data_IF_317075029420
#
_entry.id   IF_317075029420
#
_cell.length_a   1.000
_cell.length_b   1.000
_cell.length_c   1.000
_cell.angle_alpha   90.00
_cell.angle_beta   90.00
_cell.angle_gamma   90.00
#
_symmetry.space_group_name_H-M   'P 1'
#
loop_
_entity.id
_entity.type
_entity.pdbx_description
1 polymer ?
#
# COMPACT_ATOMS: atom_id res chain seq x y z
N UNK A 1 -20.89 13.85 8.88
CA UNK A 1 -20.18 13.75 8.10
C UNK A 1 -20.31 15.28 7.55
N UNK A 2 -19.03 15.80 7.14
CA UNK A 2 -18.75 17.09 7.01
C UNK A 2 -17.90 16.70 4.98
N UNK A 3 -17.72 17.83 5.05
CA UNK A 3 -17.27 17.99 3.67
C UNK A 3 -16.58 19.27 3.09
N UNK A 4 -15.84 19.47 2.46
CA UNK A 4 -14.70 20.26 1.63
C UNK A 4 -15.63 20.64 0.85
N UNK A 5 -16.22 21.56 0.49
CA UNK A 5 -16.89 21.94 -1.56
C UNK A 5 -16.45 23.13 -1.78
N UNK A 6 -15.79 23.01 -3.18
CA UNK A 6 -15.28 23.96 -3.72
C UNK A 6 -15.94 25.29 -3.99
N UNK A 7 -16.75 25.66 -3.80
CA UNK A 7 -18.00 26.54 -3.03
C UNK A 7 -17.35 27.80 -1.97
N UNK A 8 -16.81 26.71 -1.01
CA UNK A 8 -16.65 27.45 0.10
C UNK A 8 -15.07 27.76 0.84
N UNK A 9 -13.97 27.76 -0.68
CA UNK A 9 -12.83 27.96 -0.61
C UNK A 9 -12.47 29.49 -0.89
N UNK A 10 -11.27 29.96 -0.60
CA UNK A 10 -10.41 29.30 -0.19
C UNK A 10 -10.28 28.82 1.24
N UNK A 11 -9.73 27.50 1.28
CA UNK A 11 -9.42 27.24 2.67
C UNK A 11 -7.76 27.06 3.01
N UNK A 12 -7.69 28.42 3.73
CA UNK A 12 -6.77 28.94 4.67
C UNK A 12 -6.68 28.91 6.02
N UNK A 13 -6.11 28.01 7.00
CA UNK A 13 -6.53 27.30 8.36
C UNK A 13 -4.63 27.70 8.86
N UNK A 14 -4.95 28.03 10.65
CA UNK A 14 -3.76 27.75 11.11
C UNK A 14 -3.70 26.19 11.37
N UNK A 15 -4.57 25.47 11.83
CA UNK A 15 -4.28 23.96 11.96
C UNK A 15 -6.11 23.67 11.94
N UNK A 16 -6.23 22.23 11.22
CA UNK A 16 -6.96 21.97 11.21
C UNK A 16 -7.12 20.45 12.04
N UNK A 17 -8.43 19.81 12.59
CA UNK A 17 -8.25 19.02 13.65
C UNK A 17 -9.41 18.21 13.13
N UNK A 18 -9.49 16.92 13.01
CA UNK A 18 -10.40 15.85 12.47
C UNK A 18 -10.75 14.94 13.40
N UNK A 19 -11.58 14.58 14.67
CA UNK A 19 -11.29 14.14 15.69
C UNK A 19 -12.70 13.24 16.26
N UNK A 20 -12.99 12.80 16.81
CA UNK A 20 -13.97 12.32 17.75
C UNK A 20 -14.78 11.13 16.75
N UNK A 21 -14.36 10.23 16.08
CA UNK A 21 -14.74 9.37 14.63
C UNK A 21 -15.44 10.37 13.72
N UNK A 22 -14.65 11.64 13.39
CA UNK A 22 -15.20 12.83 12.16
C UNK A 22 -14.89 11.70 11.08
N UNK A 23 -15.91 12.29 10.04
CA UNK A 23 -16.21 11.26 8.60
C UNK A 23 -16.08 12.68 7.84
N UNK A 24 -14.70 12.91 7.10
CA UNK A 24 -14.77 14.24 5.92
C UNK A 24 -14.51 13.91 5.17
N UNK A 25 -15.20 14.26 4.02
CA UNK A 25 -14.31 14.04 2.50
C UNK A 25 -14.50 15.64 1.73
N UNK A 26 -13.67 15.56 0.62
CA UNK A 26 -13.81 16.87 -0.56
C UNK A 26 -14.22 16.68 -1.91
N UNK A 27 -14.69 17.81 -1.76
CA UNK A 27 -15.05 17.93 -3.27
C UNK A 27 -13.55 17.83 -4.27
N UNK A 28 -13.96 17.54 -5.99
CA UNK A 28 -12.62 17.26 -6.53
C UNK A 28 -12.05 18.37 -6.56
N UNK A 29 -10.76 18.65 -6.98
CA UNK A 29 -9.74 20.11 -7.23
C UNK A 29 -10.08 21.62 -5.94
N UNK A 30 -10.47 20.73 -4.89
CA UNK A 30 -10.10 22.01 -3.36
C UNK A 30 -8.78 21.95 -3.28
N UNK A 31 -8.78 23.24 -2.55
CA UNK A 31 -7.47 23.14 -2.51
C UNK A 31 -7.44 23.83 -0.58
N UNK A 32 -6.53 22.85 0.01
CA UNK A 32 -6.78 23.27 1.55
C UNK A 32 -4.90 23.55 1.95
N UNK A 33 -5.02 24.84 2.75
CA UNK A 33 -4.02 25.29 3.64
C UNK A 33 -3.94 25.56 4.72
N UNK A 34 -3.25 24.77 5.46
CA UNK A 34 -2.64 25.07 6.70
C UNK A 34 -1.27 24.28 7.10
N UNK A 35 -0.77 24.83 8.25
CA UNK A 35 0.30 24.50 8.83
C UNK A 35 0.59 23.29 9.50
N UNK A 36 -0.87 22.79 10.22
CA UNK A 36 -1.20 21.38 10.63
C UNK A 36 -2.39 20.78 10.04
N UNK A 37 -2.17 19.74 10.37
CA UNK A 37 -3.27 18.71 9.96
C UNK A 37 -3.57 17.56 11.16
N UNK A 38 -4.28 17.51 11.95
CA UNK A 38 -4.79 16.84 12.81
C UNK A 38 -5.86 15.70 12.98
N UNK A 39 -5.72 14.38 12.09
CA UNK A 39 -6.57 13.63 12.20
C UNK A 39 -6.51 12.31 13.29
N UNK A 40 -7.14 12.19 14.56
CA UNK A 40 -7.29 11.43 15.38
C UNK A 40 -8.70 10.78 15.63
N UNK A 41 -8.72 10.03 16.39
CA UNK A 41 -9.91 9.19 17.53
C UNK A 41 -10.76 8.18 16.68
N UNK A 42 -10.21 7.72 15.75
CA UNK A 42 -11.14 6.97 14.68
C UNK A 42 -11.70 7.69 13.84
N UNK A 43 -11.06 8.89 13.38
CA UNK A 43 -12.06 9.35 11.98
C UNK A 43 -11.40 9.18 10.92
N UNK A 44 -11.82 9.80 9.68
CA UNK A 44 -11.59 9.55 8.11
C UNK A 44 -11.72 10.65 7.79
N UNK A 45 -10.51 10.96 6.89
CA UNK A 45 -10.52 11.93 5.60
C UNK A 45 -10.05 11.23 4.44
N UNK A 46 -10.57 11.53 3.98
CA UNK A 46 -11.01 10.64 2.41
C UNK A 46 -10.91 12.18 1.21
N UNK A 47 -9.80 11.94 0.81
CA UNK A 47 -9.54 12.85 -0.93
C UNK A 47 -10.64 12.54 -1.72
N UNK A 48 -10.62 13.60 -2.41
CA UNK A 48 -11.44 13.57 -3.91
C UNK A 48 -10.48 13.62 -5.05
N UNK A 49 -10.83 13.24 -6.19
CA UNK A 49 -9.97 13.62 -7.84
C UNK A 49 -9.17 15.32 -7.46
N UNK A 50 -7.68 15.55 -7.84
CA UNK A 50 -7.41 16.70 -8.29
C UNK A 50 -7.22 17.69 -6.86
N UNK A 51 -7.57 17.01 -5.86
CA UNK A 51 -7.54 17.62 -4.06
C UNK A 51 -5.77 18.32 -4.42
N UNK A 52 -5.86 19.82 -3.90
CA UNK A 52 -4.33 19.94 -3.12
C UNK A 52 -4.56 19.76 -1.82
N UNK A 53 -3.46 19.59 -1.06
CA UNK A 53 -3.00 19.59 0.62
C UNK A 53 -1.76 20.26 0.71
N UNK A 54 -1.16 21.36 0.93
CA UNK A 54 -0.69 22.35 1.09
C UNK A 54 -0.70 22.08 2.78
N UNK A 55 0.10 21.25 3.31
CA UNK A 55 0.35 21.00 5.04
C UNK A 55 1.70 20.68 5.31
N UNK A 56 2.74 21.04 5.94
CA UNK A 56 4.02 20.70 6.39
C UNK A 56 3.91 19.72 7.08
N UNK A 57 3.02 19.75 8.10
CA UNK A 57 2.41 19.30 9.17
C UNK A 57 1.55 18.01 9.33
N UNK A 58 1.77 16.45 8.83
CA UNK A 58 0.76 15.87 9.17
C UNK A 58 0.87 14.51 9.72
N UNK A 59 -0.50 14.88 11.17
CA UNK A 59 -0.46 13.96 12.19
C UNK A 59 -2.13 13.08 12.19
N UNK A 60 -1.51 11.45 12.03
CA UNK A 60 -2.47 10.56 12.15
C UNK A 60 -2.43 9.88 13.41
N UNK A 61 -3.02 9.40 14.02
CA UNK A 61 -3.26 9.21 15.02
C UNK A 61 -4.51 8.12 16.03
N UNK A 62 -4.21 7.73 17.13
CA UNK A 62 -5.71 6.90 17.68
C UNK A 62 -6.74 6.25 16.70
N UNK A 63 -6.01 5.27 15.91
CA UNK A 63 -6.85 4.59 14.96
C UNK A 63 -7.40 5.41 13.67
N UNK A 64 -7.35 6.73 13.94
CA UNK A 64 -7.41 7.04 12.28
C UNK A 64 -6.94 6.83 10.69
N UNK A 65 -8.21 6.98 10.15
CA UNK A 65 -7.41 6.61 8.25
C UNK A 65 -7.68 7.70 7.74
N UNK A 66 -6.26 8.05 7.04
CA UNK A 66 -6.45 9.26 5.79
C UNK A 66 -6.04 7.97 4.28
N UNK A 67 -7.76 8.58 3.42
CA UNK A 67 -7.41 7.67 2.20
C UNK A 67 -7.53 8.98 0.86
N UNK A 68 -6.38 8.19 0.48
CA UNK A 68 -5.95 9.07 -0.93
C UNK A 68 -7.00 8.30 -2.24
N UNK A 69 -7.16 9.51 -3.02
CA UNK A 69 -7.84 9.11 -4.33
C UNK A 69 -6.82 8.90 -5.50
N UNK A 70 -5.24 8.84 -5.58
CA UNK A 70 -4.58 8.58 -5.92
C UNK A 70 -4.11 9.97 -7.06
N UNK A 71 -4.81 10.86 -7.67
CA UNK A 71 -4.50 12.09 -8.55
C UNK A 71 -4.40 12.98 -7.58
N UNK A 72 -4.51 13.36 -6.36
CA UNK A 72 -3.95 13.95 -5.27
C UNK A 72 -2.86 15.09 -5.56
N UNK A 73 -1.99 16.44 -5.26
CA UNK A 73 -1.29 17.14 -4.36
C UNK A 73 -0.84 17.21 -3.43
N UNK A 74 -0.07 16.44 -2.67
CA UNK A 74 -0.02 16.48 -0.98
C UNK A 74 1.57 17.57 -0.86
N UNK A 75 1.93 18.00 -0.61
CA UNK A 75 3.12 19.23 -0.13
C UNK A 75 3.25 19.24 1.18
N UNK A 76 3.96 18.94 1.80
CA UNK A 76 4.37 18.17 3.55
C UNK A 76 5.92 18.43 3.50
N UNK A 77 6.05 18.60 4.61
CA UNK A 77 7.69 18.42 5.09
C UNK A 77 7.78 17.04 6.17
N UNK A 78 6.34 16.60 7.10
CA UNK A 78 6.30 15.46 7.93
C UNK A 78 5.43 14.97 7.77
N UNK A 79 5.19 13.54 7.59
CA UNK A 79 3.88 12.81 8.05
C UNK A 79 4.24 11.95 9.42
N UNK A 80 3.60 11.33 10.53
CA UNK A 80 3.65 11.16 11.30
C UNK A 80 2.36 10.11 11.63
N UNK A 81 2.41 9.10 11.39
CA UNK A 81 1.79 7.61 11.74
C UNK A 81 1.48 6.95 13.45
N UNK A 82 0.49 7.12 14.52
CA UNK A 82 0.80 6.81 15.94
C UNK A 82 -0.29 6.00 15.69
N UNK A 83 -0.31 4.92 17.03
CA UNK A 83 -1.62 4.54 17.49
C UNK A 83 -2.46 3.71 16.41
N UNK A 84 -1.95 2.85 16.00
CA UNK A 84 -2.67 2.20 14.77
C UNK A 84 -2.94 3.08 13.47
N UNK A 85 -2.87 4.05 13.38
CA UNK A 85 -3.63 4.51 11.83
C UNK A 85 -3.25 4.15 10.75
N UNK A 86 -4.00 4.82 9.81
CA UNK A 86 -3.59 4.10 8.44
C UNK A 86 -3.61 4.81 7.37
N UNK A 87 -2.34 5.37 6.48
CA UNK A 87 -2.91 5.65 5.28
C UNK A 87 -3.19 4.72 4.31
N UNK A 88 -3.86 4.90 3.28
CA UNK A 88 -4.75 4.06 2.75
C UNK A 88 -4.69 4.89 1.25
N UNK A 89 -5.31 3.79 0.31
CA UNK A 89 -5.69 4.47 -1.29
C UNK A 89 -6.88 3.72 -1.94
N UNK A 90 -7.62 4.41 -2.72
CA UNK A 90 -8.68 3.49 -3.43
C UNK A 90 -8.32 2.56 -4.15
N UNK A 91 -8.84 1.39 -5.05
CA UNK A 91 -8.15 0.83 -5.90
C UNK A 91 -8.08 0.89 -6.90
N UNK A 92 -6.94 0.39 -7.50
CA UNK A 92 -6.53 0.72 -9.24
C UNK A 92 -6.13 2.14 -9.11
N UNK A 93 -5.73 2.43 -8.16
CA UNK A 93 -4.21 3.90 -7.61
C UNK A 93 -3.08 3.56 -6.80
N UNK A 94 -2.29 3.99 -7.75
CA UNK A 94 -1.45 4.09 -6.73
C UNK A 94 -1.15 4.91 -5.66
N UNK A 95 -0.93 4.57 -4.53
CA UNK A 95 -0.95 5.31 -3.28
C UNK A 95 0.78 5.91 -3.18
N UNK A 96 1.40 7.26 -3.75
CA UNK A 96 2.09 8.29 -3.94
C UNK A 96 2.62 8.66 -2.75
N UNK A 97 3.67 9.10 -2.62
CA UNK A 97 4.07 9.63 -1.18
C UNK A 97 5.43 10.56 -1.58
N UNK A 98 5.74 11.85 -1.92
CA UNK A 98 6.66 12.71 -1.70
C UNK A 98 7.11 13.11 -0.09
N UNK A 99 7.44 13.20 -0.10
CA UNK A 99 7.89 13.66 1.53
C UNK A 99 8.68 13.75 2.36
N UNK A 100 9.74 14.38 2.53
CA UNK A 100 10.76 14.46 3.33
C UNK A 100 11.02 14.07 4.37
N UNK A 101 9.87 14.25 5.68
CA UNK A 101 10.59 13.12 6.65
C UNK A 101 8.99 12.07 6.47
N UNK A 102 8.99 10.52 6.52
CA UNK A 102 8.11 9.98 7.10
C UNK A 102 8.41 9.42 8.50
N UNK A 103 7.21 9.12 9.60
CA UNK A 103 7.51 8.33 10.31
C UNK A 103 5.86 7.35 10.32
N UNK A 104 6.29 6.05 10.89
CA UNK A 104 5.37 5.02 10.95
C UNK A 104 5.45 4.28 12.35
N UNK A 105 4.61 4.72 13.35
CA UNK A 105 5.07 3.90 14.55
C UNK A 105 4.34 2.78 14.66
N UNK A 106 4.47 1.56 15.75
CA UNK A 106 4.43 0.49 16.38
C UNK A 106 2.82 0.37 15.92
N UNK A 107 2.33 -0.67 14.81
CA UNK A 107 0.88 -0.69 14.74
C UNK A 107 -0.09 0.03 13.98
N UNK A 108 0.84 1.54 13.56
CA UNK A 108 0.34 2.11 12.36
C UNK A 108 0.68 1.38 11.01
N UNK A 109 0.28 1.78 9.87
CA UNK A 109 0.57 1.55 8.54
C UNK A 109 0.27 2.72 6.87
N UNK A 110 0.81 2.29 6.27
CA UNK A 110 0.62 2.64 4.82
C UNK A 110 0.29 1.72 4.46
N UNK A 111 -1.02 1.59 3.26
CA UNK A 111 -1.23 0.09 3.35
C UNK A 111 -2.04 0.37 2.00
N UNK A 112 -1.67 -0.31 0.66
CA UNK A 112 -2.44 -1.02 -0.47
C UNK A 112 -3.07 -1.90 -0.48
N UNK A 113 -2.92 -2.89 0.55
CA UNK A 113 -3.47 -4.50 0.61
C UNK A 113 -5.30 -4.25 -0.13
N UNK A 114 -5.19 -5.00 -0.99
CA UNK A 114 -6.20 -5.40 -1.70
C UNK A 114 -6.88 -4.67 -2.57
N UNK A 115 -5.87 -3.58 -2.82
CA UNK A 115 -6.28 -2.19 -3.81
C UNK A 115 -5.43 -2.66 -5.49
N UNK A 116 -5.29 -3.80 -5.83
CA UNK A 116 -4.59 -4.10 -7.24
C UNK A 116 -6.18 -4.45 -7.98
N UNK A 117 -5.43 -5.13 -8.89
CA UNK A 117 -6.53 -5.09 -9.87
C UNK A 117 -7.93 -6.24 -9.07
N UNK A 118 -9.16 -6.06 -9.68
CA UNK A 118 -10.26 -6.77 -8.95
C UNK A 118 -9.79 -8.74 -9.50
N UNK A 119 -10.90 -9.28 -8.94
CA UNK A 119 -11.10 -10.48 -9.04
C UNK A 119 -11.30 -11.00 -10.45
N UNK A 120 -10.57 -11.93 -11.07
CA UNK A 120 -10.55 -12.48 -12.70
C UNK A 120 -9.84 -11.29 -13.79
N UNK A 121 -9.09 -10.47 -13.28
CA UNK A 121 -8.14 -9.32 -13.61
C UNK A 121 -7.70 -9.37 -13.53
N UNK A 122 -6.29 -8.64 -14.25
CA UNK A 122 -4.99 -8.13 -14.22
C UNK A 122 -3.96 -9.27 -14.90
N UNK A 123 -2.69 -8.57 -15.43
CA UNK A 123 -2.04 -9.74 -16.81
C UNK A 123 -1.69 -11.42 -15.65
N UNK A 124 -2.19 -11.55 -14.81
CA UNK A 124 -1.57 -12.59 -13.62
C UNK A 124 -2.41 -13.40 -13.45
N UNK A 125 -4.06 -13.17 -13.95
CA UNK A 125 -5.35 -13.33 -13.74
C UNK A 125 -5.75 -14.53 -13.98
N UNK A 126 -6.35 -15.55 -13.72
CA UNK A 126 -6.41 -16.73 -14.55
C UNK A 126 -7.94 -17.25 -14.72
N UNK A 127 -7.73 -17.58 -16.01
CA UNK A 127 -8.92 -17.91 -16.83
C UNK A 127 -10.19 -19.13 -16.08
N UNK A 128 -9.21 -20.29 -15.19
CA UNK A 128 -9.54 -21.31 -14.44
C UNK A 128 -9.99 -20.64 -12.68
N UNK A 129 -11.06 -21.04 -12.53
CA UNK A 129 -11.97 -20.81 -11.28
C UNK A 129 -10.82 -21.29 -9.86
N UNK A 130 -10.09 -22.60 -10.28
CA UNK A 130 -8.94 -23.06 -9.30
C UNK A 130 -8.19 -22.80 -8.92
N UNK A 131 -7.63 -21.20 -9.96
CA UNK A 131 -6.10 -21.17 -9.90
C UNK A 131 -6.14 -19.48 -9.27
N UNK A 132 -5.28 -19.04 -8.33
CA UNK A 132 -4.67 -17.79 -7.66
C UNK A 132 -3.80 -17.27 -8.75
N UNK A 133 -3.96 -16.05 -8.71
CA UNK A 133 -2.74 -15.10 -9.25
C UNK A 133 -1.96 -14.88 -9.65
N UNK A 134 -0.78 -14.53 -9.93
CA UNK A 134 0.44 -13.94 -10.21
C UNK A 134 0.90 -12.61 -10.40
N UNK A 135 2.14 -12.53 -9.84
CA UNK A 135 2.81 -11.28 -10.07
C UNK A 135 4.04 -11.01 -10.36
N UNK A 136 4.82 -11.35 -9.01
CA UNK A 136 6.16 -11.21 -8.86
C UNK A 136 6.62 -12.79 -8.85
N UNK A 137 5.42 -13.33 -7.64
CA UNK A 137 5.88 -14.63 -7.62
C UNK A 137 4.48 -15.53 -8.65
N UNK A 138 4.75 -16.51 -9.35
CA UNK A 138 4.04 -17.52 -9.57
C UNK A 138 2.59 -18.44 -8.74
N UNK A 139 1.65 -18.37 -9.06
CA UNK A 139 0.79 -19.35 -8.45
C UNK A 139 0.86 -21.10 -8.92
N UNK A 140 0.64 -21.58 -8.33
CA UNK A 140 0.64 -23.33 -8.12
C UNK A 140 -0.03 -24.53 -9.15
N UNK A 141 -1.27 -23.53 -9.88
CA UNK A 141 -2.05 -24.56 -10.53
C UNK A 141 -2.17 -23.65 -11.45
N UNK A 142 -2.54 -24.85 -12.60
CA UNK A 142 -2.87 -24.22 -14.06
C UNK A 142 -2.24 -23.24 -15.02
N UNK A 143 -2.56 -22.63 -16.39
CA UNK A 143 -2.16 -21.86 -17.04
C UNK A 143 -1.19 -20.96 -16.76
N UNK A 144 -0.81 -20.59 -15.23
CA UNK A 144 -0.06 -19.39 -14.75
C UNK A 144 0.98 -19.48 -14.14
N UNK A 145 1.75 -20.67 -14.62
CA UNK A 145 3.10 -21.15 -13.90
C UNK A 145 3.65 -20.85 -14.33
N UNK A 146 4.29 -19.50 -15.25
CA UNK A 146 5.31 -19.24 -15.59
C UNK A 146 5.23 -17.88 -15.97
N UNK A 147 3.57 -16.93 -15.76
CA UNK A 147 4.14 -15.60 -16.14
C UNK A 147 3.74 -14.90 -14.81
N UNK A 148 5.15 -13.95 -14.61
CA UNK A 148 5.33 -12.63 -14.02
C UNK A 148 5.16 -11.79 -14.40
N UNK A 149 5.04 -10.57 -14.66
CA UNK A 149 4.80 -8.98 -14.87
C UNK A 149 5.75 -8.03 -14.00
N UNK A 150 5.76 -7.13 -14.98
CA UNK A 150 6.18 -5.65 -14.06
C UNK A 150 7.51 -5.89 -13.92
N UNK A 151 8.05 -4.67 -13.27
CA UNK A 151 9.78 -4.54 -12.64
C UNK A 151 9.70 -4.84 -11.54
N UNK A 152 11.42 -5.78 -11.11
CA UNK A 152 11.62 -5.80 -10.01
C UNK A 152 12.39 -5.29 -9.41
N UNK A 153 13.20 -3.91 -9.81
CA UNK A 153 13.94 -2.75 -9.48
C UNK A 153 12.87 -1.39 -9.69
N UNK A 154 11.74 -1.19 -10.03
CA UNK A 154 10.93 0.00 -10.41
C UNK A 154 9.80 -0.82 -10.45
N UNK A 155 8.90 -1.54 -9.27
CA UNK A 155 8.12 -2.14 -9.69
C UNK A 155 6.29 -0.99 -9.28
N UNK A 156 5.83 -0.95 -10.16
CA UNK A 156 4.21 0.20 -10.46
C UNK A 156 3.22 -0.64 -10.69
N UNK A 157 3.20 -1.42 -10.78
CA UNK A 157 2.22 -2.69 -11.41
C UNK A 157 1.53 -2.87 -10.37
N UNK A 158 0.02 -2.75 -10.46
CA UNK A 158 -1.01 -3.77 -9.39
C UNK A 158 -0.55 -5.34 -9.96
N UNK A 159 -0.62 -6.01 -8.45
CA UNK A 159 -0.90 -7.56 -8.39
C UNK A 159 -2.20 -7.74 -8.54
N UNK A 160 -3.03 -8.78 -9.47
CA UNK A 160 -3.69 -9.63 -10.55
C UNK A 160 -4.45 -10.10 -9.25
N UNK A 161 -5.95 -9.99 -9.76
CA UNK A 161 -6.51 -10.52 -8.58
C UNK A 161 -6.98 -12.29 -8.79
N UNK A 162 -7.16 -12.73 -8.02
CA UNK A 162 -7.50 -13.70 -7.85
C UNK A 162 -9.17 -14.42 -8.85
N UNK A 163 -9.20 -15.67 -9.06
CA UNK A 163 -10.38 -15.74 -9.98
C UNK A 163 -11.51 -15.55 -9.01
N UNK A 164 -12.55 -14.68 -9.58
CA UNK A 164 -13.78 -14.70 -9.19
C UNK A 164 -14.30 -14.60 -7.59
N UNK A 165 -14.27 -13.65 -6.55
CA UNK A 165 -15.13 -13.22 -5.75
C UNK A 165 -15.00 -11.70 -5.24
N UNK A 166 -15.44 -11.18 -4.53
CA UNK A 166 -15.29 -10.07 -3.94
C UNK A 166 -13.54 -9.85 -2.81
N UNK A 167 -13.05 -10.91 -2.69
CA UNK A 167 -11.98 -10.94 -1.71
C UNK A 167 -10.74 -11.49 -2.54
N UNK A 168 -10.32 -11.69 -3.61
CA UNK A 168 -9.77 -12.04 -4.46
C UNK A 168 -8.61 -11.29 -5.41
N UNK A 169 -8.96 -9.81 -4.70
CA UNK A 169 -8.29 -8.71 -5.14
C UNK A 169 -6.58 -8.75 -5.05
N UNK A 170 -5.78 -8.01 -6.33
CA UNK A 170 -4.34 -8.45 -5.91
C UNK A 170 -4.16 -7.25 -4.90
N UNK A 171 -2.77 -6.85 -4.45
CA UNK A 171 -2.02 -5.85 -3.80
C UNK A 171 -1.98 -5.01 -4.54
N UNK A 172 -2.58 -3.26 -4.02
CA UNK A 172 -2.22 -2.34 -5.00
C UNK A 172 -0.78 -1.80 -5.24
N UNK A 173 -0.66 -0.81 -5.77
CA UNK A 173 0.93 -0.10 -5.77
C UNK A 173 1.26 0.90 -4.84
N UNK A 174 2.19 0.84 -3.97
CA UNK A 174 2.98 2.03 -3.33
C UNK A 174 4.16 2.66 -4.18
N UNK A 175 4.26 4.37 -3.86
CA UNK A 175 5.68 4.28 -4.38
C UNK A 175 5.65 6.00 -3.17
N UNK A 176 6.78 5.70 -2.22
CA UNK A 176 7.61 6.70 -1.33
C UNK A 176 8.71 6.71 -2.00
N UNK A 177 8.96 8.48 -1.79
CA UNK A 177 10.09 9.20 -2.04
C UNK A 177 10.27 9.77 -0.75
N UNK A 178 11.33 9.65 -0.11
CA UNK A 178 11.76 10.40 1.16
C UNK A 178 13.00 11.22 0.81
N UNK A 179 13.05 12.10 1.22
CA UNK A 179 14.33 13.38 0.77
C UNK A 179 15.19 13.12 2.35
N UNK A 180 14.92 12.86 3.21
CA UNK A 180 15.46 13.09 4.41
C UNK A 180 15.33 11.41 5.22
N UNK A 181 14.58 11.46 5.98
CA UNK A 181 14.44 9.80 6.74
C UNK A 181 13.10 9.46 6.81
N UNK A 182 12.79 8.05 6.37
CA UNK A 182 12.14 7.15 6.77
C UNK A 182 12.30 6.49 8.11
N UNK A 183 11.86 6.57 9.13
CA UNK A 183 11.04 5.45 10.39
C UNK A 183 10.22 4.93 10.12
N UNK A 184 10.61 3.12 9.42
CA UNK A 184 9.66 2.47 9.48
C UNK A 184 9.46 1.44 10.64
N UNK A 185 8.42 1.35 11.75
CA UNK A 185 8.72 0.97 12.90
C UNK A 185 7.11 0.16 13.04
N UNK A 186 6.58 0.18 11.92
CA UNK A 186 4.87 -0.31 11.99
C UNK A 186 4.71 -1.38 10.34
N UNK A 187 3.73 -0.85 9.37
CA UNK A 187 4.03 -1.70 8.46
C UNK A 187 3.65 -1.07 7.09
N UNK A 188 4.46 -1.44 5.79
CA UNK A 188 4.19 -0.55 4.17
C UNK A 188 4.03 -2.05 3.56
N UNK A 189 2.21 -1.75 2.96
CA UNK A 189 1.99 -3.27 2.70
C UNK A 189 1.26 -3.21 1.61
N UNK A 190 1.45 -3.79 0.59
CA UNK A 190 0.50 -4.51 -0.66
C UNK A 190 -0.12 -5.66 -0.98
N UNK A 191 -0.28 -6.24 0.20
CA UNK A 191 -0.41 -7.77 -0.11
C UNK A 191 -1.65 -8.06 -0.72
N UNK A 192 -2.17 -9.16 -1.07
CA UNK A 192 -3.23 -10.04 -2.17
C UNK A 192 -4.15 -10.10 -1.25
N UNK A 193 -5.37 -10.31 -1.70
CA UNK A 193 -6.52 -10.90 -1.13
C UNK A 193 -6.20 -12.28 -1.28
N UNK A 194 -7.60 -13.12 -0.93
CA UNK A 194 -7.33 -14.79 -1.11
C UNK A 194 -7.43 -15.08 -2.19
N UNK A 195 -6.69 -15.95 -2.83
CA UNK A 195 -5.66 -16.45 -4.20
C UNK A 195 -5.44 -14.94 -5.07
N UNK A 196 -5.76 -13.88 -4.70
CA UNK A 196 -4.74 -12.57 -5.52
C UNK A 196 -3.34 -12.41 -5.32
N UNK A 197 -2.38 -12.28 -6.13
CA UNK A 197 -1.39 -11.73 -5.94
C UNK A 197 -1.04 -10.44 -5.21
N UNK A 198 0.53 -10.97 -4.31
CA UNK A 198 0.77 -9.17 -3.93
C UNK A 198 1.24 -8.18 -4.71
N UNK A 199 0.94 -7.28 -4.62
CA UNK A 199 1.32 -5.99 -5.51
C UNK A 199 3.03 -5.28 -5.06
N UNK A 200 2.87 -3.95 -5.57
CA UNK A 200 4.42 -3.11 -5.57
C UNK A 200 4.07 -2.25 -4.41
N UNK A 201 5.83 -2.33 -3.98
CA UNK A 201 5.88 -1.31 -2.78
C UNK A 201 7.44 -0.93 -3.51
N UNK A 202 7.47 0.22 -3.80
CA UNK A 202 8.77 1.00 -4.21
C UNK A 202 8.90 2.42 -3.10
N UNK A 203 9.83 2.12 -2.45
CA UNK A 203 10.49 3.19 -1.99
C UNK A 203 11.82 3.31 -2.11
N UNK A 204 12.18 4.82 -2.27
CA UNK A 204 13.49 5.42 -2.31
C UNK A 204 13.45 6.54 -1.30
N UNK A 205 14.53 6.33 -0.34
CA UNK A 205 14.69 7.64 0.62
C UNK A 205 16.51 7.58 1.05
N UNK A 206 16.47 8.69 1.46
CA UNK A 206 18.21 9.22 2.18
C UNK A 206 18.56 8.28 3.17
N UNK A 207 17.89 8.00 4.02
CA UNK A 207 18.03 7.15 5.39
C UNK A 207 17.02 6.56 5.70
N UNK A 208 17.25 5.69 6.26
CA UNK A 208 16.02 4.16 6.50
C UNK A 208 16.48 3.48 8.15
N UNK A 209 15.40 3.53 8.97
CA UNK A 209 15.12 3.25 10.01
C UNK A 209 14.39 2.69 10.84
N UNK A 210 14.20 1.92 12.02
CA UNK A 210 13.19 1.24 12.28
C UNK A 210 13.54 -0.39 12.29
N UNK A 211 12.37 -1.04 12.90
CA UNK A 211 12.25 -2.38 13.08
C UNK A 211 10.76 -2.78 12.61
N UNK A 212 10.15 -2.19 11.75
CA UNK A 212 8.84 -2.32 10.93
C UNK A 212 9.30 -3.28 9.68
N UNK A 213 7.71 -3.30 9.10
CA UNK A 213 7.78 -4.28 7.91
C UNK A 213 7.67 -3.60 6.51
N UNK A 214 8.23 -4.46 5.47
CA UNK A 214 8.05 -3.33 4.17
C UNK A 214 7.51 -4.71 3.46
N UNK A 215 6.40 -4.88 3.06
CA UNK A 215 5.59 -6.46 2.51
C UNK A 215 4.54 -6.19 1.17
N UNK A 216 5.05 -7.30 -0.05
CA UNK A 216 4.23 -7.42 -0.70
C UNK A 216 3.70 -9.01 -0.84
N UNK A 217 3.12 -9.43 -0.25
CA UNK A 217 2.35 -11.19 -0.34
C UNK A 217 1.53 -11.09 -0.90
N UNK A 218 1.58 -12.58 -1.24
CA UNK A 218 0.52 -13.46 -1.90
C UNK A 218 -0.34 -13.61 -1.44
N UNK A 219 -1.86 -13.62 -1.19
CA UNK A 219 -3.10 -14.33 -0.55
C UNK A 219 -3.07 -15.83 -0.42
N UNK A 220 -3.65 -16.22 0.67
CA UNK A 220 -4.28 -17.71 0.77
C UNK A 220 -4.48 -18.47 0.45
N UNK A 221 -4.48 -19.59 0.16
CA UNK A 221 -5.67 -20.42 -0.66
C UNK A 221 -6.81 -20.03 0.02
N UNK A 222 -7.76 -19.69 -1.27
CA UNK A 222 -9.49 -19.96 -0.23
C UNK A 222 -10.11 -21.53 -0.81
N UNK A 223 -10.38 -22.17 0.33
CA UNK A 223 -11.07 -22.82 0.70
C UNK A 223 -12.48 -22.47 1.29
N UNK A 224 -13.71 -22.36 0.39
CA UNK A 224 -15.16 -23.02 0.71
C UNK A 224 -15.98 -23.73 -0.20
N UNK A 225 -17.20 -23.91 -0.82
CA UNK A 225 -17.36 -24.86 -1.50
C UNK A 225 -17.19 -24.95 -2.56
N UNK A 226 -15.85 -24.52 -3.04
CA UNK A 226 -14.39 -24.78 -4.48
C UNK A 226 -13.32 -24.10 -3.31
N UNK A 227 -12.36 -24.69 -4.59
CA UNK A 227 -10.67 -24.41 -3.82
C UNK A 227 -10.18 -23.17 -4.75
N UNK A 228 -9.33 -22.22 -4.48
CA UNK A 228 -8.79 -21.65 -5.40
C UNK A 228 -7.38 -21.63 -4.65
N UNK A 229 -6.16 -21.85 -5.98
CA UNK A 229 -4.71 -22.05 -5.23
C UNK A 229 -4.21 -20.63 -4.91
N UNK A 230 -3.25 -20.79 -3.92
CA UNK A 230 -2.66 -19.38 -3.07
C UNK A 230 -2.51 -18.05 -4.23
N UNK A 231 -2.32 -17.04 -4.03
CA UNK A 231 -1.77 -16.48 -5.07
C UNK A 231 -0.13 -16.03 -4.95
N UNK A 232 0.18 -15.64 -6.00
CA UNK A 232 1.40 -15.37 -6.07
C UNK A 232 2.33 -14.25 -4.92
N UNK A 233 3.60 -14.43 -4.86
CA UNK A 233 4.26 -12.80 -3.94
C UNK A 233 3.87 -11.45 -4.77
N UNK A 234 4.16 -10.53 -4.44
CA UNK A 234 4.57 -8.87 -4.84
C UNK A 234 5.98 -8.78 -5.13
N UNK A 235 6.16 -7.43 -5.63
CA UNK A 235 7.33 -6.88 -5.76
C UNK A 235 7.66 -5.72 -4.94
N UNK A 236 9.08 -5.66 -3.70
CA UNK A 236 9.36 -4.76 -2.64
C UNK A 236 10.76 -4.47 -3.66
N UNK A 237 10.53 -3.14 -3.89
CA UNK A 237 12.46 -2.30 -3.86
C UNK A 237 12.19 -1.71 -2.87
N UNK A 238 13.41 -1.45 -2.24
CA UNK A 238 13.84 -0.40 -1.30
C UNK A 238 15.19 -0.23 -1.62
N UNK A 239 15.16 1.59 -1.48
CA UNK A 239 16.94 2.13 -2.22
C UNK A 239 17.08 3.33 -1.08
N UNK A 240 18.04 2.78 -0.35
CA UNK A 240 18.38 3.74 0.50
C UNK A 240 19.87 4.53 0.45
N UNK A 241 20.39 5.25 1.17
CA UNK A 241 22.23 5.56 1.20
C UNK A 241 21.91 5.46 2.16
N UNK A 242 21.44 5.52 3.34
CA UNK A 242 22.07 4.90 4.62
C UNK A 242 21.08 3.75 5.07
N UNK A 243 20.80 3.24 6.28
CA UNK A 243 20.29 2.23 6.95
C UNK A 243 20.78 2.00 7.95
N UNK A 244 19.87 2.21 9.02
CA UNK A 244 19.43 1.47 10.60
C UNK A 244 18.58 0.40 10.47
N UNK A 245 18.18 0.19 9.22
CA UNK A 245 17.09 -0.46 9.05
C UNK A 245 16.90 -1.91 9.92
N UNK A 246 16.48 -2.60 10.97
CA UNK A 246 16.43 -4.12 11.33
C UNK A 246 15.22 -4.99 10.96
N UNK A 247 14.36 -4.43 10.69
CA UNK A 247 12.98 -4.69 10.41
C UNK A 247 12.91 -5.94 9.08
N UNK A 248 11.97 -6.48 8.33
CA UNK A 248 11.50 -7.42 7.47
C UNK A 248 11.40 -6.95 6.31
N UNK A 249 11.82 -7.26 5.44
CA UNK A 249 11.36 -7.10 4.13
C UNK A 249 10.97 -8.07 3.02
N UNK A 250 9.78 -8.12 2.38
CA UNK A 250 9.63 -9.58 1.94
C UNK A 250 8.32 -9.51 0.77
N UNK A 251 8.33 -10.80 0.24
CA UNK A 251 7.44 -10.43 -0.92
C UNK A 251 6.99 -12.01 -1.02
N UNK A 252 5.91 -12.75 -0.02
CA UNK A 252 5.64 -14.36 0.26
C UNK A 252 4.96 -14.38 -0.62
N UNK A 253 5.47 -15.85 -1.32
CA UNK A 253 3.77 -16.61 -2.12
C UNK A 253 3.25 -16.66 -1.24
N UNK A 254 1.33 -16.96 -1.19
CA UNK A 254 0.11 -17.59 -0.15
C UNK A 254 0.49 -18.65 0.06
N UNK A 255 0.16 -19.05 1.22
CA UNK A 255 0.01 -20.69 1.45
C UNK A 255 -1.28 -21.05 1.96
N UNK A 256 -1.83 -22.29 1.84
CA UNK A 256 -2.74 -22.75 2.17
C UNK A 256 -3.08 -24.57 2.14
N UNK A 257 -4.15 -25.10 2.86
CA UNK A 257 -3.69 -26.74 2.44
C UNK A 257 -5.72 -26.83 2.05
N UNK A 258 -5.52 -27.52 0.67
CA UNK A 258 -6.69 -28.22 0.49
C UNK A 258 -7.32 -29.18 0.99
N UNK A 259 -6.64 -29.89 1.97
CA UNK A 259 -7.44 -30.74 2.86
C UNK A 259 -6.68 -30.91 4.31
N UNK A 260 -6.03 -30.08 4.68
CA UNK A 260 -5.82 -29.66 6.26
C UNK A 260 -4.51 -30.11 6.52
N UNK A 261 -4.24 -31.08 5.49
CA UNK A 261 -2.77 -31.71 6.05
C UNK A 261 -1.92 -31.35 5.00
N UNK A 262 -1.90 -31.44 3.84
CA UNK A 262 -0.94 -31.05 2.90
C UNK A 262 -0.35 -29.34 2.56
N UNK A 263 0.24 -28.70 2.82
CA UNK A 263 0.48 -27.07 2.60
C UNK A 263 0.62 -26.82 1.19
N UNK A 264 0.18 -26.15 0.54
CA UNK A 264 -0.07 -25.47 -0.94
C UNK A 264 0.69 -24.16 -0.93
N UNK A 265 2.03 -24.11 -1.37
CA UNK A 265 2.19 -22.49 -1.19
C UNK A 265 2.94 -21.52 -2.42
N UNK A 266 2.15 -20.44 -3.12
CA UNK A 266 2.40 -20.06 -4.18
C UNK A 266 4.32 -19.56 -3.84
N UNK A 267 4.56 -19.43 -5.44
CA UNK A 267 6.14 -18.54 -5.60
C UNK A 267 6.17 -17.53 -4.91
N UNK A 268 7.44 -17.34 -3.76
CA UNK A 268 7.73 -15.71 -3.82
C UNK A 268 8.15 -15.10 -5.05
N UNK A 269 7.72 -13.69 -4.54
CA UNK A 269 7.99 -12.86 -5.57
C UNK A 269 9.42 -11.90 -5.50
N UNK A 270 9.43 -10.59 -5.44
CA UNK A 270 11.48 -10.37 -6.07
C UNK A 270 11.18 -9.39 -4.97
N UNK A 271 12.18 -9.19 -4.09
CA UNK A 271 12.80 -8.39 -2.61
C UNK A 271 13.94 -7.96 -3.47
N UNK A 272 13.94 -6.20 -3.56
CA UNK A 272 15.21 -6.06 -4.40
C UNK A 272 15.73 -4.73 -3.59
N UNK A 273 16.75 -4.83 -3.01
CA UNK A 273 17.15 -4.14 -1.74
C UNK A 273 18.50 -3.26 -2.30
N UNK A 274 18.49 -1.81 -2.34
CA UNK A 274 19.95 -1.28 -2.57
C UNK A 274 20.36 -0.56 -2.35
N UNK A 275 21.77 -0.22 -1.91
CA UNK A 275 22.43 1.02 -1.07
C UNK A 275 23.31 1.64 -2.44
N UNK A 276 22.47 2.98 -2.72
CA UNK A 276 22.59 4.37 -3.68
C UNK A 276 23.89 4.97 -2.89
N UNK A 277 24.35 4.74 -2.01
CA UNK A 277 25.63 5.49 -1.04
C UNK A 277 27.09 5.18 -2.01
N UNK A 278 26.73 4.11 -3.06
CA UNK A 278 28.53 3.57 -3.67
C UNK A 278 27.78 3.80 -5.14
N UNK A 279 26.39 4.59 -5.84
CA UNK A 279 26.60 4.71 -6.78
C UNK A 279 27.45 6.05 -7.41
N UNK A 280 27.87 6.05 -8.37
CA UNK A 280 28.83 7.31 -8.71
C UNK A 280 28.14 8.61 -9.15
N UNK A 281 28.09 9.73 -8.80
CA UNK A 281 27.39 10.80 -8.74
C UNK A 281 27.82 11.51 -10.10
#
# INVERSE_FOLDING_TARGET
MWKFLVSDGPFSFNNIYISNGAKVISESGVNIKANNLFINGNSLFTFSDNQTLDVPNISIDGGATMTLFGSETITASTLTLAGNSIVTVIPEKILSLNIPNITIGEGSSISADRKGYKAGTGPGASSEDSVGASYGGFSVRGELFTTTYGSETEPTHFGSGGANSNYDFGGGAIRIVVSDILTNNGNISSNGGDAGSGGSVYVTANNVAGSGTFQANGGKLYASGYFKSPGGGGRVALYYKTSSFSGIVEAKGGCGSYDGWSRTCAGDGTVHIVDESILPQ
#
